data_IF_124826415817
#
_entry.id   IF_124826415817
#
_cell.length_a   1.000
_cell.length_b   1.000
_cell.length_c   1.000
_cell.angle_alpha   90.00
_cell.angle_beta   90.00
_cell.angle_gamma   90.00
#
_symmetry.space_group_name_H-M   'P 1'
#
loop_
_entity.id
_entity.type
_entity.pdbx_description
1 polymer ?
#
# COMPACT_ATOMS: atom_id res chain seq x y z
N UNK A 1 1.56 30.78 9.41
CA UNK A 1 1.47 30.31 8.11
C UNK A 1 -0.37 30.29 7.30
N UNK A 2 -0.70 30.63 6.32
CA UNK A 2 -1.85 30.63 5.97
C UNK A 2 -2.92 28.81 6.00
N UNK A 3 -3.69 29.24 6.36
CA UNK A 3 -4.47 28.07 6.20
C UNK A 3 -4.16 27.63 4.81
N UNK A 4 -3.79 26.26 4.05
CA UNK A 4 -4.39 25.54 2.65
C UNK A 4 -5.96 25.58 2.64
N UNK A 5 -5.95 26.29 1.21
CA UNK A 5 -7.30 25.99 1.12
C UNK A 5 -7.83 24.11 0.99
N UNK A 6 -9.27 23.84 1.13
CA UNK A 6 -8.96 22.30 1.61
C UNK A 6 -9.67 22.24 -0.14
N UNK A 7 -10.43 22.89 -0.83
CA UNK A 7 -10.50 22.72 -2.87
C UNK A 7 -9.97 24.14 -3.31
N UNK A 8 -9.15 23.71 -4.58
CA UNK A 8 -9.10 24.34 -5.44
C UNK A 8 -9.48 24.79 -6.39
N UNK A 9 -10.89 23.95 -6.70
CA UNK A 9 -11.37 24.04 -7.95
C UNK A 9 -10.68 23.97 -9.34
N UNK A 10 -9.57 23.30 -9.10
CA UNK A 10 -8.27 23.10 -10.54
C UNK A 10 -8.71 22.12 -10.88
N UNK A 11 -9.15 21.09 -10.53
CA UNK A 11 -9.53 19.89 -10.66
C UNK A 11 -11.18 19.55 -11.41
N UNK A 12 -11.84 20.79 -11.45
CA UNK A 12 -13.40 20.40 -11.80
C UNK A 12 -13.27 20.12 -13.09
N UNK A 13 -12.52 19.93 -14.10
CA UNK A 13 -12.37 20.21 -15.21
C UNK A 13 -12.07 18.55 -16.01
N UNK A 14 -12.05 17.41 -15.36
CA UNK A 14 -11.70 16.14 -15.18
C UNK A 14 -10.24 16.22 -14.98
N UNK A 15 -9.13 16.72 -14.46
CA UNK A 15 -7.76 16.82 -14.69
C UNK A 15 -7.20 17.02 -13.57
N UNK A 16 -5.92 16.08 -13.35
CA UNK A 16 -5.31 16.50 -11.81
C UNK A 16 -3.49 17.28 -11.93
N UNK A 17 -3.29 17.34 -11.47
CA UNK A 17 -1.23 17.61 -10.82
C UNK A 17 -0.66 16.27 -10.55
N UNK A 18 -0.14 15.36 -11.26
CA UNK A 18 1.09 14.43 -10.70
C UNK A 18 1.92 15.49 -9.44
N UNK A 19 2.90 14.94 -8.75
CA UNK A 19 4.04 15.46 -8.11
C UNK A 19 4.88 16.18 -8.28
N UNK A 20 5.34 16.16 -9.62
CA UNK A 20 6.31 16.89 -10.05
C UNK A 20 5.68 17.92 -11.28
N UNK A 21 4.34 17.91 -11.20
CA UNK A 21 3.62 19.42 -11.71
C UNK A 21 2.79 18.76 -12.82
N UNK A 22 3.08 17.82 -13.79
CA UNK A 22 2.15 17.34 -14.74
C UNK A 22 0.53 17.18 -14.94
N UNK A 23 0.07 18.31 -16.12
CA UNK A 23 -1.42 18.17 -15.59
C UNK A 23 -1.63 16.73 -16.35
N UNK A 24 -2.58 16.03 -15.57
CA UNK A 24 -2.77 14.48 -16.44
C UNK A 24 -4.93 14.51 -16.05
N UNK A 25 -5.41 13.93 -17.00
CA UNK A 25 -6.62 13.48 -16.87
C UNK A 25 -6.68 12.53 -15.57
N UNK A 26 -7.83 12.77 -14.97
CA UNK A 26 -7.97 11.81 -13.82
C UNK A 26 -8.06 10.70 -14.07
N UNK A 27 -8.30 9.95 -14.79
CA UNK A 27 -8.94 8.93 -15.17
C UNK A 27 -7.55 8.22 -15.75
N UNK A 28 -6.61 8.85 -16.02
CA UNK A 28 -5.52 8.31 -16.79
C UNK A 28 -4.95 7.06 -16.20
N UNK A 29 -4.24 5.89 -16.39
CA UNK A 29 -3.73 4.55 -15.62
C UNK A 29 -2.74 5.26 -14.41
N UNK A 30 -2.17 6.29 -14.74
CA UNK A 30 -1.11 6.71 -13.46
C UNK A 30 -1.87 6.72 -12.50
N UNK A 31 -3.12 7.90 -12.51
CA UNK A 31 -4.07 8.08 -11.33
C UNK A 31 -4.62 7.24 -10.64
N UNK A 32 -5.12 6.38 -11.64
CA UNK A 32 -5.91 5.18 -10.99
C UNK A 32 -5.19 4.53 -10.12
N UNK A 33 -3.73 4.09 -10.80
CA UNK A 33 -2.72 3.16 -10.08
C UNK A 33 -2.20 3.83 -8.45
N UNK A 34 -1.81 4.61 -8.15
CA UNK A 34 -1.61 5.65 -7.06
C UNK A 34 -2.82 5.74 -6.23
N UNK A 35 -4.37 5.98 -7.17
CA UNK A 35 -5.29 6.30 -6.11
C UNK A 35 -5.34 4.59 -6.03
N UNK A 36 -5.57 3.59 -5.72
CA UNK A 36 -5.47 2.07 -5.55
C UNK A 36 -4.50 2.24 -4.27
N UNK A 37 -3.14 2.95 -4.38
CA UNK A 37 -2.25 2.55 -3.41
C UNK A 37 -3.03 3.47 -2.34
N UNK A 38 -3.87 4.65 -2.76
CA UNK A 38 -4.25 5.41 -1.29
C UNK A 38 -5.09 4.50 -0.54
N UNK A 39 -6.10 3.91 -1.27
CA UNK A 39 -7.15 2.60 -0.90
C UNK A 39 -6.43 1.99 -0.07
N UNK A 40 -5.52 1.62 -0.44
CA UNK A 40 -4.58 0.85 0.56
C UNK A 40 -4.19 1.29 1.78
N UNK A 41 -3.80 2.27 1.58
CA UNK A 41 -3.17 3.16 3.11
C UNK A 41 -4.35 3.02 4.11
N UNK A 42 -5.77 3.20 3.07
CA UNK A 42 -7.17 4.08 4.06
C UNK A 42 -8.07 2.31 4.81
N UNK A 43 -7.45 1.19 4.20
CA UNK A 43 -7.75 -0.26 4.76
C UNK A 43 -6.84 -0.28 5.54
N UNK A 44 -5.28 -0.17 5.43
CA UNK A 44 -4.67 -0.41 6.95
C UNK A 44 -4.95 0.46 8.14
N UNK A 45 -5.33 1.52 7.75
CA UNK A 45 -6.32 2.35 9.12
C UNK A 45 -7.48 1.92 9.41
N UNK A 46 -7.70 1.40 9.11
CA UNK A 46 -9.18 0.38 9.21
C UNK A 46 -8.43 -0.61 10.63
N UNK A 47 -7.41 -1.59 9.66
CA UNK A 47 -6.68 -2.88 10.13
C UNK A 47 -6.34 -2.06 11.41
N UNK A 48 -5.45 -1.40 11.35
CA UNK A 48 -4.70 -0.54 12.72
C UNK A 48 -5.48 -0.01 13.89
N UNK A 49 -6.94 0.20 13.49
CA UNK A 49 -8.14 1.02 14.46
C UNK A 49 -8.63 -0.36 14.92
N UNK A 50 -8.72 -1.74 14.18
CA UNK A 50 -8.87 -2.73 14.74
C UNK A 50 -8.32 -4.04 15.24
N UNK A 51 -7.16 -4.28 14.72
CA UNK A 51 -6.11 -5.28 15.95
C UNK A 51 -5.74 -5.04 17.20
N UNK A 52 -6.00 -6.01 17.97
CA UNK A 52 -5.30 -5.87 19.15
C UNK A 52 -3.79 -6.22 19.68
N UNK A 53 -3.12 -6.33 18.77
CA UNK A 53 -1.27 -6.29 18.72
C UNK A 53 -1.44 -5.27 18.87
N UNK A 54 -0.17 -4.65 19.91
CA UNK A 54 0.34 -3.13 19.49
C UNK A 54 1.61 -3.51 18.76
N UNK A 55 2.11 -4.94 18.55
CA UNK A 55 3.51 -4.70 17.67
C UNK A 55 2.67 -4.61 16.24
N UNK A 56 1.35 -5.55 16.18
CA UNK A 56 1.22 -5.12 14.67
C UNK A 56 0.26 -4.24 14.43
N UNK A 57 -0.26 -3.22 15.36
CA UNK A 57 -0.59 -1.84 14.64
C UNK A 57 0.79 -0.77 14.78
N UNK A 58 1.92 -1.36 15.20
CA UNK A 58 3.00 -0.23 14.99
C UNK A 58 3.61 -0.61 13.74
N UNK A 59 3.33 -1.99 13.18
CA UNK A 59 3.82 -2.26 11.90
C UNK A 59 2.89 -1.59 10.82
N UNK A 60 2.01 -1.44 10.89
CA UNK A 60 0.78 -0.80 9.84
C UNK A 60 1.00 0.58 9.94
N UNK A 61 1.38 1.04 11.14
CA UNK A 61 1.34 2.37 11.03
C UNK A 61 2.63 2.80 10.14
N UNK A 62 3.69 1.95 10.09
CA UNK A 62 5.47 2.37 9.61
C UNK A 62 5.22 2.02 8.25
N UNK A 63 3.86 1.45 7.91
CA UNK A 63 3.61 0.94 6.21
C UNK A 63 3.19 2.09 5.54
N UNK A 64 1.72 2.40 6.72
CA UNK A 64 0.98 3.52 6.03
C UNK A 64 1.94 4.88 5.96
N UNK A 65 3.00 5.15 6.79
CA UNK A 65 4.09 6.19 5.95
C UNK A 65 4.90 5.24 5.24
N UNK A 66 5.40 4.67 4.49
CA UNK A 66 6.02 3.85 3.44
C UNK A 66 5.25 4.33 2.43
N UNK A 67 3.68 3.83 2.49
CA UNK A 67 2.41 3.87 1.61
C UNK A 67 2.80 5.24 0.76
N UNK A 68 2.94 6.41 1.59
CA UNK A 68 3.15 7.91 0.93
C UNK A 68 4.29 8.14 0.40
N UNK A 69 5.25 7.24 0.50
CA UNK A 69 6.51 7.86 -0.58
C UNK A 69 6.49 6.62 -1.74
N UNK A 70 5.95 5.32 -1.76
CA UNK A 70 5.40 4.61 -2.71
C UNK A 70 4.32 5.59 -3.94
N UNK A 71 3.23 6.14 -3.21
CA UNK A 71 2.27 7.16 -3.63
C UNK A 71 3.21 8.18 -4.48
N UNK A 72 4.44 8.74 -3.64
CA UNK A 72 5.04 10.30 -4.41
C UNK A 72 5.95 9.28 -5.17
N UNK A 73 6.57 8.51 -5.07
CA UNK A 73 7.08 7.60 -6.78
C UNK A 73 6.50 7.17 -7.78
N UNK A 74 5.26 6.63 -7.52
CA UNK A 74 3.94 6.51 -8.90
C UNK A 74 3.54 7.99 -9.31
N UNK A 75 3.42 8.86 -8.16
CA UNK A 75 2.82 10.23 -9.28
C UNK A 75 3.63 11.39 -9.71
N UNK A 76 4.85 10.34 -9.53
CA UNK A 76 5.82 11.36 -10.43
C UNK A 76 6.75 10.90 -11.72
N UNK A 77 6.87 11.77 -12.38
CA UNK A 77 8.03 11.42 -13.80
C UNK A 77 9.25 12.10 -13.77
N UNK A 78 9.72 11.11 -14.62
CA UNK A 78 11.68 11.88 -14.73
C UNK A 78 12.23 11.70 -13.72
N UNK A 79 11.69 11.18 -12.77
CA UNK A 79 12.45 11.96 -11.39
C UNK A 79 14.18 11.04 -11.68
N UNK A 80 15.39 12.05 -11.31
CA UNK A 80 15.97 11.72 -11.23
C UNK A 80 16.99 10.66 -10.92
N UNK A 81 16.43 10.94 -9.26
CA UNK A 81 16.13 9.32 -7.98
C UNK A 81 15.16 9.02 -7.86
N UNK A 82 14.17 7.36 -7.86
CA UNK A 82 13.57 7.06 -7.30
C UNK A 82 13.27 7.33 -5.68
N UNK A 83 12.15 7.29 -5.00
CA UNK A 83 11.93 7.69 -3.77
C UNK A 83 11.72 6.24 -3.22
N UNK A 84 11.65 5.47 -3.64
CA UNK A 84 11.41 3.76 -3.34
C UNK A 84 13.11 3.04 -3.96
N UNK A 85 13.47 2.74 -2.71
CA UNK A 85 15.07 1.76 -3.02
C UNK A 85 15.13 0.75 -2.40
N UNK A 86 15.89 -0.45 -2.73
CA UNK A 86 15.92 -1.92 -2.68
C UNK A 86 15.77 -2.24 -1.16
N UNK A 87 16.14 -1.31 0.10
CA UNK A 87 15.92 -1.52 0.94
C UNK A 87 14.78 -1.43 1.13
N UNK A 88 14.16 -0.64 0.90
CA UNK A 88 12.42 -0.52 1.36
C UNK A 88 11.72 -2.05 1.16
N UNK A 89 12.52 -2.85 -0.03
CA UNK A 89 11.80 -4.14 -0.71
C UNK A 89 12.28 -5.13 0.68
N UNK A 90 13.62 -4.92 0.86
CA UNK A 90 14.17 -5.43 1.96
C UNK A 90 13.38 -5.96 2.95
N UNK A 91 13.67 -4.15 3.82
CA UNK A 91 12.26 -4.36 4.78
C UNK A 91 10.84 -4.50 4.77
N UNK A 92 10.29 -5.42 3.81
CA UNK A 92 9.22 -5.81 3.92
C UNK A 92 9.47 -7.03 3.65
N UNK A 93 10.58 -7.64 3.38
CA UNK A 93 10.65 -8.96 3.26
C UNK A 93 11.10 -9.56 4.93
N UNK A 94 12.22 -8.69 5.49
CA UNK A 94 12.72 -8.88 6.95
C UNK A 94 11.05 -8.69 7.83
N UNK A 95 10.09 -7.85 7.44
CA UNK A 95 9.04 -7.89 8.58
C UNK A 95 7.78 -9.12 8.37
N UNK A 96 8.36 -9.84 7.43
CA UNK A 96 7.28 -10.61 6.66
C UNK A 96 7.84 -12.24 7.76
N UNK A 97 9.37 -12.08 7.21
CA UNK A 97 10.46 -13.74 8.27
C UNK A 97 10.15 -12.89 9.88
N UNK A 98 9.93 -11.66 10.19
CA UNK A 98 9.91 -11.66 11.16
C UNK A 98 8.24 -12.73 12.24
N UNK A 99 7.38 -11.98 11.05
CA UNK A 99 6.10 -12.41 11.77
C UNK A 99 5.92 -13.66 11.70
N UNK A 100 6.40 -14.48 10.52
CA UNK A 100 6.33 -15.79 9.92
C UNK A 100 6.45 -16.80 10.64
N UNK A 101 8.08 -16.35 11.22
CA UNK A 101 8.87 -16.85 12.52
C UNK A 101 7.91 -17.20 13.58
N UNK A 102 7.00 -16.77 14.23
CA UNK A 102 5.83 -16.70 14.74
C UNK A 102 4.51 -17.72 14.98
N UNK A 103 4.53 -18.38 13.68
CA UNK A 103 3.60 -18.84 12.61
C UNK A 103 3.76 -20.55 12.91
N UNK A 104 2.75 -21.57 13.05
CA UNK A 104 3.08 -22.59 12.93
C UNK A 104 2.89 -22.97 11.12
N UNK A 105 3.40 -23.87 10.32
CA UNK A 105 3.02 -24.40 8.57
C UNK A 105 1.76 -24.20 8.57
N UNK A 106 1.27 -22.95 7.09
CA UNK A 106 -0.36 -23.36 6.96
C UNK A 106 -0.42 -24.52 6.32
N UNK A 107 -1.59 -25.42 7.14
CA UNK A 107 -1.86 -26.52 6.58
C UNK A 107 -3.76 -26.57 5.83
N UNK A 108 -4.15 -25.40 5.95
CA UNK A 108 -5.14 -25.45 4.81
C UNK A 108 -5.69 -24.15 5.04
N UNK A 109 -6.56 -23.36 3.65
CA UNK A 109 -6.78 -22.37 3.21
C UNK A 109 -7.35 -21.46 4.51
N UNK A 110 -7.24 -20.43 4.98
CA UNK A 110 -7.95 -19.80 5.64
C UNK A 110 -9.01 -18.86 5.47
N UNK A 111 -10.27 -19.36 6.01
CA UNK A 111 -11.47 -17.97 5.49
C UNK A 111 -11.37 -16.63 5.99
N UNK A 112 -10.85 -15.79 5.69
CA UNK A 112 -10.98 -14.05 6.61
C UNK A 112 -12.84 -14.33 7.13
N UNK A 113 -12.39 -13.83 8.98
CA UNK A 113 -13.43 -13.17 9.53
C UNK A 113 -13.68 -13.22 10.50
N UNK A 114 -12.52 -14.44 11.38
CA UNK A 114 -12.51 -15.01 12.53
C UNK A 114 -12.72 -13.51 13.68
N UNK A 115 -11.79 -12.50 12.83
CA UNK A 115 -12.24 -11.25 14.06
C UNK A 115 -12.09 -10.35 13.24
N UNK A 116 -12.46 -8.60 13.48
CA UNK A 116 -12.72 -7.71 12.59
C UNK A 116 -11.18 -7.04 11.86
N UNK A 117 -9.70 -7.22 13.39
CA UNK A 117 -8.75 -6.60 12.89
C UNK A 117 -8.04 -7.84 11.80
N UNK A 118 -8.36 -8.82 11.40
CA UNK A 118 -7.85 -9.88 10.60
C UNK A 118 -9.04 -9.99 9.41
N UNK A 119 -9.63 -9.62 9.43
CA UNK A 119 -11.01 -9.22 8.23
C UNK A 119 -10.22 -7.96 7.50
N UNK A 120 -10.21 -7.13 8.10
CA UNK A 120 -9.34 -5.46 7.56
C UNK A 120 -8.16 -5.96 7.08
N UNK A 121 -7.43 -6.18 7.66
CA UNK A 121 -6.36 -7.43 6.97
C UNK A 121 -6.37 -8.27 5.62
N UNK A 122 -7.53 -8.93 5.37
CA UNK A 122 -7.44 -9.56 4.29
C UNK A 122 -8.47 -8.46 3.36
N UNK A 123 -8.94 -7.78 3.96
CA UNK A 123 -9.35 -6.73 2.89
C UNK A 123 -7.86 -5.71 2.26
N UNK A 124 -7.15 -5.19 3.17
CA UNK A 124 -6.08 -4.54 2.67
C UNK A 124 -5.10 -5.28 1.67
N UNK A 125 -5.38 -6.75 1.86
CA UNK A 125 -4.38 -7.83 1.01
C UNK A 125 -5.02 -7.80 -0.04
N UNK A 126 -5.91 -7.56 -0.60
CA UNK A 126 -6.63 -8.00 -1.68
C UNK A 126 -6.74 -6.42 -2.34
N UNK A 127 -6.77 -5.49 -1.99
CA UNK A 127 -6.91 -4.36 -2.30
C UNK A 127 -5.27 -4.16 -2.55
N UNK A 128 -4.09 -4.53 -1.99
CA UNK A 128 -3.01 -4.36 -2.44
C UNK A 128 -2.62 -5.27 -3.68
N UNK A 129 -3.40 -6.48 -3.78
CA UNK A 129 -3.21 -7.21 -5.30
C UNK A 129 -3.96 -6.17 -6.47
N UNK A 130 -5.25 -5.51 -6.09
CA UNK A 130 -5.60 -4.40 -7.29
C UNK A 130 -4.35 -3.25 -7.45
N UNK A 131 -3.73 -2.64 -6.56
CA UNK A 131 -2.87 -2.06 -6.88
C UNK A 131 -1.86 -2.15 -7.70
N UNK A 132 -0.98 -3.31 -6.82
CA UNK A 132 -0.69 -3.94 -8.20
C UNK A 132 -0.41 -4.24 -9.50
N UNK A 133 -1.69 -4.85 -9.64
CA UNK A 133 -2.13 -4.72 -11.08
C UNK A 133 -2.58 -3.69 -11.80
N UNK A 134 -3.21 -2.21 -10.74
CA UNK A 134 -3.05 -1.32 -11.37
C UNK A 134 -1.94 -0.84 -12.32
N UNK A 135 -0.76 -0.66 -11.33
CA UNK A 135 0.88 -0.26 -11.13
C UNK A 135 1.22 -1.21 -12.60
N UNK A 136 1.07 -2.14 -12.81
CA UNK A 136 1.45 -3.06 -13.89
C UNK A 136 0.96 -2.59 -15.14
N UNK A 137 -0.29 -2.41 -15.24
CA UNK A 137 -0.89 -1.42 -16.74
C UNK A 137 -0.12 -0.71 -16.87
N UNK A 138 0.03 0.30 -16.27
CA UNK A 138 1.46 1.50 -16.21
C UNK A 138 2.54 0.99 -16.62
N UNK A 139 3.29 -0.01 -16.26
CA UNK A 139 4.51 -0.23 -16.39
C UNK A 139 4.36 -0.97 -17.87
N UNK A 140 3.03 -1.17 -18.75
CA UNK A 140 3.05 -1.69 -19.76
C UNK A 140 3.45 -0.35 -21.02
N UNK A 141 3.37 0.86 -20.55
CA UNK A 141 3.21 2.33 -21.08
C UNK A 141 4.51 3.27 -20.53
N UNK A 142 4.72 3.04 -19.44
CA UNK A 142 5.16 4.36 -19.38
C UNK A 142 6.50 3.63 -18.28
N UNK A 143 7.41 3.97 -17.89
CA UNK A 143 8.54 3.56 -17.00
C UNK A 143 8.07 3.75 -15.99
N UNK A 144 8.05 2.78 -14.85
CA UNK A 144 7.68 2.66 -13.17
C UNK A 144 8.90 1.74 -12.66
N UNK A 145 8.97 2.48 -11.43
CA UNK A 145 9.71 2.12 -10.12
C UNK A 145 9.76 0.87 -9.76
N UNK A 146 11.04 -0.32 -10.60
CA UNK A 146 10.48 -1.36 -10.34
C UNK A 146 10.27 -1.85 -8.56
N UNK A 147 10.70 -1.17 -7.59
CA UNK A 147 11.00 -1.20 -6.48
C UNK A 147 9.56 -1.60 -6.27
N UNK A 148 9.01 0.00 -6.38
CA UNK A 148 7.54 0.02 -6.03
C UNK A 148 6.43 -1.06 -6.07
N UNK A 149 6.41 -1.84 -7.45
CA UNK A 149 5.89 -3.29 -7.67
C UNK A 149 6.56 -4.45 -7.00
N UNK A 150 7.70 -4.47 -6.65
CA UNK A 150 8.32 -5.30 -5.82
C UNK A 150 7.60 -5.04 -4.17
N UNK A 151 7.48 -3.88 -3.72
CA UNK A 151 6.89 -3.47 -2.20
C UNK A 151 5.25 -3.70 -2.16
N UNK A 152 4.64 -3.44 -3.45
CA UNK A 152 3.15 -4.23 -3.47
C UNK A 152 3.09 -5.19 -2.95
N UNK A 153 3.81 -5.95 -3.99
CA UNK A 153 3.94 -7.33 -4.16
C UNK A 153 4.07 -8.06 -2.47
N UNK A 154 5.06 -8.00 -1.50
CA UNK A 154 5.37 -7.94 -0.78
C UNK A 154 4.37 -7.24 0.49
N UNK A 155 3.73 -6.30 0.30
CA UNK A 155 3.12 -5.38 1.17
C UNK A 155 1.55 -7.16 0.98
N UNK A 156 1.27 -7.39 -0.13
CA UNK A 156 0.13 -8.40 -0.20
C UNK A 156 0.68 -9.71 0.82
N UNK A 157 1.52 -9.68 0.77
CA UNK A 157 2.59 -10.74 1.83
C UNK A 157 2.03 -10.59 2.74
N UNK A 158 2.35 -9.29 3.24
CA UNK A 158 2.44 -9.28 4.60
C UNK A 158 1.24 -9.19 5.73
N UNK A 159 0.27 -8.56 4.76
CA UNK A 159 -1.13 -8.47 5.32
C UNK A 159 -1.38 -9.95 5.42
N UNK A 160 -1.34 -10.96 4.67
CA UNK A 160 -1.57 -11.90 4.96
C UNK A 160 -0.43 -12.56 6.13
N UNK A 161 0.31 -12.80 6.61
CA UNK A 161 1.22 -12.92 8.23
C UNK A 161 0.45 -11.89 8.88
N UNK A 162 0.23 -11.03 8.83
CA UNK A 162 -0.10 -9.85 9.92
C UNK A 162 -1.69 -10.28 10.06
N UNK A 163 -2.54 -10.86 9.43
CA UNK A 163 -3.75 -11.83 9.95
C UNK A 163 -3.48 -12.75 10.26
N UNK A 164 -2.67 -13.57 9.90
CA UNK A 164 -2.52 -15.14 10.82
C UNK A 164 -1.77 -14.87 12.21
N UNK A 165 -1.18 -14.04 12.53
CA UNK A 165 -0.87 -13.51 13.87
C UNK A 165 -2.03 -12.86 14.19
N UNK A 166 -2.66 -12.38 14.07
CA UNK A 166 -3.74 -11.69 14.39
C UNK A 166 -4.96 -12.60 15.02
N UNK A 167 -4.97 -13.30 14.31
CA UNK A 167 -5.70 -15.05 14.92
C UNK A 167 -5.11 -15.84 15.35
N UNK A 168 -3.84 -16.39 15.14
CA UNK A 168 -3.07 -17.26 15.49
C UNK A 168 -2.49 -17.12 17.10
N UNK A 169 -2.02 -15.85 17.02
CA UNK A 169 -0.95 -15.70 18.49
C UNK A 169 -1.39 -14.97 19.36
N UNK A 170 -1.52 -15.66 20.41
CA UNK A 170 -2.18 -15.24 21.60
C UNK A 170 -1.18 -14.25 22.36
#
# INVERSE_FOLDING_TARGET
MKKADVYTRTGDKGATSLLTGERVPKQSLRVEAYGNIDEVRSELGLARATVKREDVKGTIFKIQELLMTLMADVASLNLQESYIKPEHVTLFEQTIDRYDAMLAPLTHFITPGDNIGAAALDMARTTTRRAERALLRVAEKEDVNKNVLMCLNRLSDLCFILLRVETEVK
#
